data_IF_902109273095
#
_entry.id   IF_902109273095
#
_cell.length_a   1.000
_cell.length_b   1.000
_cell.length_c   1.000
_cell.angle_alpha   90.00
_cell.angle_beta   90.00
_cell.angle_gamma   90.00
#
_symmetry.space_group_name_H-M   'P 1'
#
loop_
_entity.id
_entity.type
_entity.pdbx_description
1 polymer ?
#
# COMPACT_ATOMS: atom_id res chain seq x y z
N UNK A 1 15.01 -4.17 -11.84
CA UNK A 1 16.07 -5.00 -11.09
C UNK A 1 15.14 -5.89 -10.17
N UNK A 2 15.00 -6.70 -9.34
CA UNK A 2 13.91 -7.70 -8.36
C UNK A 2 14.75 -6.87 -7.24
N UNK A 3 13.90 -6.66 -6.19
CA UNK A 3 13.51 -6.63 -4.79
C UNK A 3 13.97 -7.73 -4.50
N UNK A 4 14.96 -8.44 -3.01
CA UNK A 4 15.21 -9.46 -2.66
C UNK A 4 15.03 -9.06 -1.14
N UNK A 5 16.16 -7.74 -1.09
CA UNK A 5 16.48 -7.75 0.52
C UNK A 5 16.41 -6.19 0.68
N UNK A 6 17.16 -5.57 1.78
CA UNK A 6 16.48 -4.15 1.74
C UNK A 6 17.91 -3.55 1.09
N UNK A 7 19.26 -3.74 0.95
CA UNK A 7 19.69 -3.24 0.17
C UNK A 7 20.09 -3.46 -1.94
N UNK A 8 18.77 -4.13 -1.97
CA UNK A 8 18.42 -3.80 -3.32
C UNK A 8 17.58 -2.68 -3.38
N UNK A 9 16.99 -1.89 -2.89
CA UNK A 9 16.08 -0.83 -2.62
C UNK A 9 17.43 0.70 -3.24
N UNK A 10 18.80 0.45 -2.54
CA UNK A 10 19.50 1.04 -2.36
C UNK A 10 19.45 2.51 -3.88
N UNK A 11 19.30 3.49 -3.34
CA UNK A 11 19.28 4.68 -4.57
C UNK A 11 18.58 4.54 -5.49
N UNK A 12 17.93 3.64 -5.79
CA UNK A 12 16.74 3.58 -6.76
C UNK A 12 15.76 4.75 -6.45
N UNK A 13 15.09 5.33 -7.76
CA UNK A 13 14.20 6.61 -7.42
C UNK A 13 13.21 5.63 -7.13
N UNK A 14 12.38 5.60 -6.50
CA UNK A 14 11.04 5.22 -6.29
C UNK A 14 10.01 6.14 -6.20
N UNK A 15 8.70 5.96 -6.69
CA UNK A 15 7.77 7.07 -6.73
C UNK A 15 7.08 7.01 -5.79
N UNK A 16 6.35 7.37 -4.86
CA UNK A 16 5.51 7.45 -3.90
C UNK A 16 4.23 8.20 -3.95
N UNK A 17 3.64 8.17 -3.27
CA UNK A 17 2.21 9.25 -2.96
C UNK A 17 3.23 10.55 -1.99
N UNK A 18 2.48 11.47 -1.79
CA UNK A 18 2.71 12.84 -0.85
C UNK A 18 2.58 12.44 0.61
N UNK A 19 2.67 11.35 0.93
CA UNK A 19 2.32 10.63 2.00
C UNK A 19 3.51 10.54 3.00
N UNK A 20 4.02 11.57 4.04
CA UNK A 20 5.03 11.27 5.04
C UNK A 20 5.51 9.89 5.60
N UNK A 21 4.36 9.45 5.88
CA UNK A 21 4.80 7.91 6.42
C UNK A 21 5.77 6.93 5.06
N UNK A 22 4.65 7.31 4.12
CA UNK A 22 5.29 6.30 2.97
C UNK A 22 6.78 6.71 2.20
N UNK A 23 7.23 8.41 2.36
CA UNK A 23 8.15 8.87 1.72
C UNK A 23 8.93 8.41 2.96
N UNK A 24 8.86 8.69 4.09
CA UNK A 24 9.78 8.19 5.35
C UNK A 24 10.38 6.82 5.10
N UNK A 25 9.54 5.84 4.79
CA UNK A 25 9.66 4.54 4.95
C UNK A 25 10.40 4.51 3.81
N UNK A 26 10.49 4.50 2.67
CA UNK A 26 11.48 4.40 1.51
C UNK A 26 12.56 4.99 1.78
N UNK A 27 12.58 6.21 2.17
CA UNK A 27 13.77 6.91 2.55
C UNK A 27 14.76 5.80 3.54
N UNK A 28 13.95 5.22 4.23
CA UNK A 28 14.80 4.52 6.10
C UNK A 28 15.09 3.02 5.17
N UNK A 29 14.21 2.80 4.28
CA UNK A 29 14.59 1.69 3.12
C UNK A 29 16.12 1.49 2.70
N UNK A 30 16.57 3.32 2.42
CA UNK A 30 17.65 3.22 1.65
C UNK A 30 17.16 3.76 0.07
N UNK A 31 16.35 3.64 -0.33
CA UNK A 31 15.67 3.70 -1.52
C UNK A 31 15.86 5.90 -1.89
N UNK A 32 15.55 6.32 -3.33
CA UNK A 32 15.41 7.86 -2.97
C UNK A 32 13.83 8.09 -3.72
N UNK A 33 13.06 8.07 -2.47
CA UNK A 33 10.95 8.60 -3.06
C UNK A 33 11.50 9.41 -3.79
N UNK A 34 10.54 9.53 -4.83
CA UNK A 34 10.30 10.45 -5.63
C UNK A 34 8.60 10.93 -5.40
N UNK A 35 7.86 12.16 -4.76
CA UNK A 35 6.79 12.69 -5.22
C UNK A 35 6.35 12.90 -6.46
N UNK A 36 5.69 11.81 -7.13
CA UNK A 36 4.46 12.17 -8.46
C UNK A 36 3.19 11.83 -8.54
N UNK A 37 2.39 12.53 -9.00
CA UNK A 37 1.41 12.53 -9.04
C UNK A 37 0.71 10.87 -9.75
N UNK A 38 -0.11 10.37 -8.74
CA UNK A 38 -0.80 8.97 -9.51
C UNK A 38 -0.54 9.07 -10.97
N UNK A 39 -1.80 10.07 -11.48
CA UNK A 39 -2.29 9.59 -13.20
C UNK A 39 -0.96 9.95 -13.87
N UNK A 40 0.33 10.59 -12.95
CA UNK A 40 1.75 10.61 -14.20
C UNK A 40 3.01 9.49 -14.02
N UNK A 41 2.67 8.33 -12.94
CA UNK A 41 3.54 7.41 -12.57
C UNK A 41 3.74 6.54 -13.51
N UNK A 42 2.53 6.70 -14.71
CA UNK A 42 3.08 5.55 -16.12
C UNK A 42 4.27 6.24 -17.11
N UNK A 43 4.28 7.71 -17.18
CA UNK A 43 5.05 8.52 -17.65
C UNK A 43 6.03 8.62 -16.79
N UNK A 44 6.34 8.61 -15.92
CA UNK A 44 7.63 8.88 -14.82
C UNK A 44 8.30 7.51 -14.90
N UNK A 45 7.79 6.37 -15.00
CA UNK A 45 8.51 4.88 -14.91
C UNK A 45 8.61 5.15 -16.77
N UNK A 46 7.89 5.04 -17.36
CA UNK A 46 8.62 5.23 -19.11
C UNK A 46 9.25 5.77 -19.46
N UNK A 47 9.57 7.18 -18.84
CA UNK A 47 10.62 8.18 -19.20
C UNK A 47 12.04 7.82 -18.62
N UNK A 48 11.78 7.01 -17.19
CA UNK A 48 12.93 7.10 -16.19
C UNK A 48 13.29 8.23 -15.72
N UNK A 49 12.31 9.24 -15.23
CA UNK A 49 12.21 9.89 -13.96
C UNK A 49 12.40 9.12 -12.72
N UNK A 50 11.79 7.93 -12.49
CA UNK A 50 11.66 7.02 -11.35
C UNK A 50 12.27 5.47 -12.10
N UNK A 51 12.62 4.64 -11.16
CA UNK A 51 12.76 3.73 -11.54
C UNK A 51 11.90 2.34 -10.71
N UNK A 52 11.08 2.96 -9.92
CA UNK A 52 10.01 1.96 -9.74
C UNK A 52 9.06 2.50 -9.35
N UNK A 53 7.87 1.76 -8.48
CA UNK A 53 6.63 2.45 -8.10
C UNK A 53 6.42 1.77 -6.94
N UNK A 54 5.25 1.51 -5.89
CA UNK A 54 4.92 0.82 -4.68
C UNK A 54 3.30 1.42 -4.74
N UNK A 55 2.49 0.22 -5.16
CA UNK A 55 1.10 0.24 -5.26
C UNK A 55 0.40 -1.28 -5.15
N UNK A 56 -0.94 -2.03 -4.77
CA UNK A 56 -1.30 -2.80 -4.84
C UNK A 56 -1.39 -3.29 -6.25
N UNK A 57 -1.69 -4.62 -6.47
CA UNK A 57 -1.39 -5.40 -7.87
C UNK A 57 -2.54 -5.19 -8.80
N UNK A 58 -3.97 -4.29 -8.19
CA UNK A 58 -4.60 -4.31 -8.78
C UNK A 58 -4.32 -2.70 -9.67
N UNK A 59 -4.01 -1.96 -8.50
CA UNK A 59 -3.64 -0.55 -9.19
C UNK A 59 -2.47 -1.14 -10.71
N UNK A 60 -1.16 -1.69 -10.42
CA UNK A 60 -0.45 -2.10 -11.09
C UNK A 60 -1.15 -2.32 -12.56
N UNK A 61 -2.50 -3.30 -12.45
CA UNK A 61 -2.61 -3.92 -13.37
C UNK A 61 -3.74 -2.67 -14.87
N UNK A 62 -4.43 -2.26 -13.54
CA UNK A 62 -5.45 -1.45 -14.13
C UNK A 62 -4.70 0.08 -14.40
N UNK A 63 -3.37 0.22 -14.48
CA UNK A 63 -2.90 1.55 -14.63
C UNK A 63 -1.79 0.74 -15.85
N UNK A 64 -1.66 0.10 -15.62
CA UNK A 64 -0.83 -0.79 -16.91
C UNK A 64 0.79 -0.13 -16.48
N UNK A 65 1.34 -0.21 -15.45
CA UNK A 65 2.21 0.04 -14.71
C UNK A 65 3.47 -1.32 -15.80
N UNK A 66 2.87 -2.51 -15.46
CA UNK A 66 3.31 -3.71 -16.07
C UNK A 66 3.68 -3.22 -17.33
N UNK A 67 3.22 -2.69 -18.14
CA UNK A 67 4.10 -2.04 -19.56
C UNK A 67 5.47 -1.66 -19.28
N UNK A 68 5.41 -0.92 -18.52
CA UNK A 68 6.66 -0.10 -18.51
C UNK A 68 7.53 -0.51 -16.85
N UNK A 69 7.67 -1.85 -16.24
CA UNK A 69 8.29 -2.23 -15.65
C UNK A 69 8.13 -3.90 -16.10
N UNK A 70 9.91 -4.63 -15.67
CA UNK A 70 10.07 -5.87 -15.63
C UNK A 70 9.81 -6.78 -14.62
N UNK A 71 10.20 -6.04 -13.40
CA UNK A 71 9.96 -6.53 -12.04
C UNK A 71 8.48 -5.99 -11.38
N UNK A 72 8.13 -7.38 -10.40
CA UNK A 72 7.56 -6.95 -9.06
C UNK A 72 7.90 -7.88 -7.88
N UNK A 73 8.30 -6.78 -6.54
CA UNK A 73 8.40 -8.11 -5.52
C UNK A 73 7.49 -7.50 -4.60
N UNK A 74 6.85 -8.65 -3.93
CA UNK A 74 5.93 -8.81 -3.08
C UNK A 74 6.27 -8.39 -1.93
N UNK A 75 6.95 -7.53 -1.12
CA UNK A 75 7.37 -7.06 -0.09
C UNK A 75 5.78 -6.85 0.72
N UNK A 76 4.50 -6.87 0.56
CA UNK A 76 3.65 -6.81 1.62
C UNK A 76 3.83 -5.92 2.81
N UNK A 77 4.32 -4.71 2.51
CA UNK A 77 5.05 -3.74 3.66
C UNK A 77 3.06 -2.95 3.91
N UNK A 78 2.58 -2.57 3.56
CA UNK A 78 1.02 -1.83 3.73
C UNK A 78 0.29 -2.15 3.68
N UNK A 79 -1.14 -2.31 4.93
CA UNK A 79 -2.02 -2.61 4.33
C UNK A 79 -2.81 -1.52 4.14
N UNK A 80 -3.86 -1.75 3.13
CA UNK A 80 -4.45 -0.40 2.52
C UNK A 80 -5.96 -0.47 2.92
N UNK A 81 -6.31 0.03 4.17
CA UNK A 81 -7.90 -0.02 4.68
C UNK A 81 -8.87 0.99 4.07
N UNK A 82 -9.34 0.84 3.15
CA UNK A 82 -10.39 1.56 2.04
C UNK A 82 -11.73 2.04 3.22
N UNK A 83 -11.98 3.04 4.00
CA UNK A 83 -12.73 3.34 4.84
C UNK A 83 -14.22 3.73 3.93
N UNK A 84 -15.04 3.44 4.17
CA UNK A 84 -16.41 3.79 3.86
C UNK A 84 -17.14 4.99 4.67
N UNK A 85 -17.14 6.28 4.17
CA UNK A 85 -17.56 7.69 4.84
C UNK A 85 -18.94 8.01 4.36
N UNK A 86 -19.48 8.33 5.32
CA UNK A 86 -20.25 9.17 5.04
C UNK A 86 -21.26 10.57 6.09
N UNK A 87 -21.36 11.85 5.25
CA UNK A 87 -21.72 12.82 6.17
C UNK A 87 -22.54 12.24 7.35
N UNK A 88 -22.08 12.63 9.09
CA UNK A 88 -22.79 12.86 9.91
C UNK A 88 -24.21 13.58 9.94
N UNK A 89 -23.63 14.96 9.49
CA UNK A 89 -24.94 15.82 9.23
C UNK A 89 -26.03 15.37 8.35
N UNK A 90 -25.83 14.42 7.27
CA UNK A 90 -26.63 13.92 6.73
C UNK A 90 -27.41 12.92 7.35
N UNK A 91 -26.55 11.92 7.64
CA UNK A 91 -27.31 10.80 8.10
C UNK A 91 -28.20 11.21 9.41
N UNK A 92 -27.93 12.01 10.03
CA UNK A 92 -28.29 12.70 11.68
C UNK A 92 -29.71 12.89 11.46
N UNK A 93 -30.63 13.26 9.57
CA UNK A 93 -31.52 14.04 8.95
C UNK A 93 -32.32 13.08 9.06
N UNK A 94 -31.46 11.63 8.64
CA UNK A 94 -32.35 10.70 8.07
C UNK A 94 -33.41 10.21 9.11
N UNK A 95 -34.90 9.86 8.76
CA UNK A 95 -35.62 8.75 9.69
C UNK A 95 -34.86 7.66 10.10
N UNK A 96 -35.11 7.43 11.46
CA UNK A 96 -34.53 6.30 11.62
C UNK A 96 -34.70 4.68 11.19
N UNK A 97 -35.96 4.63 10.04
CA UNK A 97 -35.99 3.60 9.18
C UNK A 97 -34.85 3.63 8.29
N UNK A 98 -34.93 4.59 7.36
CA UNK A 98 -33.69 5.12 6.42
C UNK A 98 -32.11 5.09 7.17
N UNK A 99 -31.86 5.31 8.28
CA UNK A 99 -30.53 5.19 8.82
C UNK A 99 -30.44 3.93 9.08
N UNK A 100 -31.38 2.87 9.39
CA UNK A 100 -31.06 1.42 9.62
C UNK A 100 -30.99 1.04 8.10
N UNK A 101 -31.77 0.98 6.84
CA UNK A 101 -31.36 0.83 5.72
C UNK A 101 -29.52 1.23 5.23
N UNK A 102 -29.31 2.57 5.38
CA UNK A 102 -27.84 2.48 5.16
C UNK A 102 -26.87 2.14 6.51
N UNK A 103 -27.16 1.81 7.13
CA UNK A 103 -26.70 0.92 8.11
C UNK A 103 -26.14 -0.47 7.49
N UNK A 104 -27.27 -1.04 7.61
CA UNK A 104 -27.58 -2.61 6.37
C UNK A 104 -27.00 -2.53 5.46
N UNK A 105 -27.10 -1.75 4.22
CA UNK A 105 -26.47 -1.67 3.00
C UNK A 105 -25.27 -1.62 2.54
N UNK A 106 -24.76 -0.33 3.80
CA UNK A 106 -23.18 -0.46 4.06
C UNK A 106 -22.56 -1.55 4.57
N UNK A 107 -22.98 -2.11 5.33
CA UNK A 107 -22.35 -3.51 6.32
C UNK A 107 -22.20 -4.47 4.93
N UNK A 108 -23.87 -4.36 4.57
CA UNK A 108 -23.46 -5.70 3.28
C UNK A 108 -22.77 -5.51 2.15
N UNK A 109 -22.59 -4.15 1.49
CA UNK A 109 -21.72 -3.94 0.52
C UNK A 109 -19.76 -3.92 1.16
N UNK A 110 -20.07 -3.25 2.52
CA UNK A 110 -18.12 -3.69 2.74
C UNK A 110 -18.19 -5.23 2.67
N UNK A 111 -18.60 -5.92 3.10
CA UNK A 111 -18.65 -7.34 3.15
C UNK A 111 -18.54 -7.84 2.07
N UNK A 112 -19.23 -7.44 0.81
CA UNK A 112 -18.54 -8.09 -0.27
C UNK A 112 -17.87 -7.66 -1.31
N UNK A 113 -17.37 -6.14 -0.96
CA UNK A 113 -16.55 -6.04 -1.49
C UNK A 113 -14.85 -6.03 -0.98
N UNK A 114 -14.80 -6.56 0.11
CA UNK A 114 -13.85 -7.27 1.09
C UNK A 114 -13.37 -8.77 -0.17
N UNK A 115 -14.60 -9.65 -0.42
CA UNK A 115 -14.68 -11.16 -0.46
C UNK A 115 -14.16 -10.34 -1.90
N UNK A 116 -14.71 -9.86 -2.86
CA UNK A 116 -14.79 -9.56 -4.21
C UNK A 116 -12.92 -9.35 -4.77
N UNK A 117 -12.58 -8.38 -3.63
CA UNK A 117 -11.56 -7.98 -3.51
C UNK A 117 -10.15 -8.85 -2.76
N UNK A 118 -10.35 -9.44 -1.99
CA UNK A 118 -9.30 -11.18 -1.63
C UNK A 118 -9.73 -11.93 -3.11
N UNK A 119 -10.86 -11.85 -3.61
CA UNK A 119 -10.76 -13.11 -4.90
C UNK A 119 -10.29 -12.78 -5.83
N UNK A 120 -10.13 -11.58 -6.03
CA UNK A 120 -9.44 -10.69 -7.60
C UNK A 120 -7.96 -10.69 -7.53
N UNK A 121 -7.29 -10.70 -6.36
CA UNK A 121 -5.46 -10.65 -6.23
C UNK A 121 -4.56 -11.89 -6.94
N UNK A 122 -5.38 -13.17 -6.86
CA UNK A 122 -4.57 -13.76 -7.33
C UNK A 122 -4.44 -13.81 -8.61
N UNK A 123 -6.14 -13.56 -9.43
CA UNK A 123 -5.92 -13.12 -10.89
C UNK A 123 -5.21 -11.85 -11.35
N UNK A 124 -4.73 -11.32 -10.48
CA UNK A 124 -4.03 -9.77 -10.45
C UNK A 124 -2.40 -10.53 -10.53
N UNK A 125 -2.50 -10.89 -10.02
CA UNK A 125 -1.06 -11.51 -9.81
C UNK A 125 -1.05 -12.77 -11.11
N UNK A 126 -1.85 -13.18 -11.55
CA UNK A 126 -1.44 -14.43 -12.73
C UNK A 126 -1.50 -13.55 -13.99
N UNK A 127 -2.16 -12.44 -14.02
CA UNK A 127 -2.06 -11.37 -15.33
C UNK A 127 -0.78 -10.73 -15.22
N UNK A 128 -0.42 -10.32 -14.06
CA UNK A 128 0.91 -9.61 -13.88
C UNK A 128 2.27 -10.59 -14.16
N UNK A 129 1.90 -11.84 -14.03
CA UNK A 129 2.68 -12.82 -13.76
C UNK A 129 3.29 -13.16 -15.52
N UNK A 130 2.06 -13.17 -16.69
CA UNK A 130 2.35 -12.97 -17.23
C UNK A 130 3.18 -12.26 -18.48
N UNK A 131 3.53 -11.10 -17.65
CA UNK A 131 4.19 -9.48 -18.13
C UNK A 131 5.43 -9.43 -17.20
N UNK A 132 5.52 -9.88 -16.00
CA UNK A 132 6.85 -9.31 -15.13
C UNK A 132 7.21 -10.38 -14.45
N UNK A 133 8.40 -10.41 -14.09
CA UNK A 133 9.10 -11.35 -13.14
C UNK A 133 8.40 -11.40 -12.00
N UNK A 134 7.78 -12.01 -10.88
CA UNK A 134 7.24 -11.93 -9.73
C UNK A 134 8.05 -12.29 -8.73
N UNK A 135 8.25 -11.85 -7.60
CA UNK A 135 9.15 -12.82 -6.59
C UNK A 135 8.52 -12.05 -5.44
N UNK A 136 8.35 -13.25 -4.34
CA UNK A 136 8.66 -13.13 -2.74
C UNK A 136 9.62 -12.51 -2.14
N UNK A 137 9.60 -11.89 -1.06
CA UNK A 137 10.87 -11.59 -0.12
C UNK A 137 10.86 -12.96 0.67
N UNK A 138 12.06 -13.56 1.05
CA UNK A 138 12.05 -15.03 1.31
C UNK A 138 12.64 -14.93 2.90
N UNK A 139 11.72 -15.24 3.73
CA UNK A 139 11.12 -14.94 5.23
C UNK A 139 13.09 -14.57 5.86
N UNK A 140 13.99 -15.15 5.61
CA UNK A 140 15.31 -15.07 5.67
C UNK A 140 15.42 -13.24 6.10
N UNK A 141 14.90 -12.34 4.92
CA UNK A 141 14.96 -11.27 4.41
C UNK A 141 14.22 -10.17 4.83
N UNK A 142 13.12 -10.25 5.58
CA UNK A 142 12.06 -10.18 5.78
C UNK A 142 11.77 -9.33 7.28
N UNK A 143 12.80 -9.65 8.19
CA UNK A 143 13.33 -8.96 9.55
C UNK A 143 14.24 -7.71 9.11
N UNK A 144 14.90 -7.47 8.16
CA UNK A 144 15.89 -6.43 7.11
C UNK A 144 15.09 -5.42 6.96
N UNK A 145 13.82 -5.60 6.21
CA UNK A 145 12.69 -4.71 6.10
C UNK A 145 11.91 -4.38 7.18
N UNK A 146 11.57 -4.58 8.37
CA UNK A 146 10.86 -4.78 9.61
C UNK A 146 11.81 -3.76 10.07
N UNK A 147 13.23 -4.20 10.51
CA UNK A 147 14.02 -3.18 11.20
C UNK A 147 14.73 -1.53 10.60
N UNK A 148 14.70 -1.57 9.33
CA UNK A 148 14.65 -0.58 9.12
C UNK A 148 13.74 0.49 8.55
N UNK A 149 12.41 0.08 8.74
CA UNK A 149 11.53 0.98 9.35
C UNK A 149 11.13 1.12 10.45
N UNK A 150 11.47 0.56 11.82
CA UNK A 150 11.10 0.35 13.11
C UNK A 150 11.34 2.52 13.51
N UNK A 151 12.46 2.82 13.16
CA UNK A 151 13.06 4.58 13.46
C UNK A 151 11.64 5.68 12.87
N UNK A 152 11.24 5.21 11.80
CA UNK A 152 9.74 5.47 10.96
C UNK A 152 8.96 5.37 11.81
N UNK A 153 8.17 4.65 13.05
CA UNK A 153 7.47 4.49 13.72
C UNK A 153 7.54 5.29 14.77
N UNK A 154 8.26 4.74 15.19
CA UNK A 154 9.38 5.65 16.77
C UNK A 154 9.30 7.22 16.23
N UNK A 155 9.19 7.97 15.43
CA UNK A 155 9.46 9.04 14.97
C UNK A 155 8.00 9.45 15.07
N UNK A 156 7.27 8.96 14.64
CA UNK A 156 5.44 9.38 14.49
C UNK A 156 4.67 9.41 16.21
N UNK A 157 5.17 8.22 16.31
CA UNK A 157 4.77 8.11 17.81
C UNK A 157 5.50 9.52 19.05
N UNK A 158 6.49 9.37 18.72
CA UNK A 158 7.40 10.65 19.41
C UNK A 158 6.59 12.16 19.19
N UNK A 159 5.97 12.47 17.38
CA UNK A 159 4.89 13.12 16.95
C UNK A 159 3.85 13.47 17.78
N UNK A 160 3.33 12.00 18.39
CA UNK A 160 1.70 11.73 18.98
C UNK A 160 0.79 11.65 17.52
N UNK A 161 1.32 11.36 16.30
CA UNK A 161 0.56 11.29 15.68
C UNK A 161 -0.43 9.55 16.18
N UNK A 162 0.07 8.66 16.36
CA UNK A 162 -0.79 7.21 17.18
C UNK A 162 0.13 7.31 18.75
N UNK A 163 -0.28 6.52 19.38
CA UNK A 163 0.59 5.80 20.68
C UNK A 163 1.02 5.15 20.43
N UNK A 164 2.31 4.57 21.59
CA UNK A 164 3.12 3.10 22.02
C UNK A 164 2.32 1.87 21.62
N UNK A 165 1.26 2.38 22.83
CA UNK A 165 0.37 0.99 22.43
C UNK A 165 -0.39 0.97 21.51
N UNK A 166 -1.29 1.98 20.61
CA UNK A 166 -1.63 1.39 19.18
C UNK A 166 -0.55 0.95 18.85
N UNK A 167 0.51 1.23 18.98
CA UNK A 167 1.72 0.40 17.78
C UNK A 167 1.84 -1.01 18.39
N UNK A 168 2.11 -1.06 19.79
CA UNK A 168 1.93 -2.48 19.67
C UNK A 168 0.78 -3.92 19.55
N UNK A 169 -0.34 -2.88 19.80
CA UNK A 169 -1.47 -3.61 19.01
C UNK A 169 -1.65 -3.73 17.94
N UNK A 170 -0.92 -3.23 16.87
CA UNK A 170 -0.84 -3.22 15.58
C UNK A 170 0.23 -4.13 15.06
N UNK A 171 1.36 -3.93 15.75
CA UNK A 171 2.47 -5.52 16.05
C UNK A 171 1.95 -6.40 16.19
N UNK A 172 1.06 -6.91 17.49
CA UNK A 172 1.01 -8.21 17.90
C UNK A 172 -0.30 -8.47 16.91
N UNK A 173 -0.57 -7.98 15.71
CA UNK A 173 -1.72 -8.82 14.40
C UNK A 173 -0.76 -9.33 13.45
N UNK A 174 0.77 -9.01 13.76
CA UNK A 174 1.50 -9.51 12.26
C UNK A 174 2.12 -10.92 12.84
N UNK A 175 1.97 -11.01 14.50
CA UNK A 175 2.41 -12.35 14.92
C UNK A 175 1.84 -13.92 14.43
#
# INVERSE_FOLDING_TARGET
RAVNQVDDLRGLKIRTPPLAPTLRAFEALGASPQQVPYTETYMALRTGVVDGQENPSSNIADMKFHEAQEYMSLLNWQIHPDPFFISAQWYDQLPEELQMIVDDVAQETMTRSNEIWLASEANYLETLGEHMSINDIADEHRQGFVDAVVPVWEHFVERGDFSQEQLEQVLALTD
#
